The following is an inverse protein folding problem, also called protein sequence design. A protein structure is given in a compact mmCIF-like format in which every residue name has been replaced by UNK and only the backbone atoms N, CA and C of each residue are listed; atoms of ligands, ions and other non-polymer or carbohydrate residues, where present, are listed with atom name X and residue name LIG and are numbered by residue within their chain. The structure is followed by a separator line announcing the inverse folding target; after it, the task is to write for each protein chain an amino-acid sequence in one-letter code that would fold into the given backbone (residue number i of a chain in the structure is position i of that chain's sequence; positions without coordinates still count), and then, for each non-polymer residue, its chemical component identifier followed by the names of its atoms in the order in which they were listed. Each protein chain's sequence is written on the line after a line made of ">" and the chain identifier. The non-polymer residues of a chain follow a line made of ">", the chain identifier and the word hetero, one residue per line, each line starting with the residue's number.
data_IF_024495999040
#
_entry.id   IF_024495999040
#
_cell.length_a   1.000
_cell.length_b   1.000
_cell.length_c   1.000
_cell.angle_alpha   90.00
_cell.angle_beta   90.00
_cell.angle_gamma   90.00
#
_symmetry.space_group_name_H-M   'P 1'
#
loop_
_entity.id
_entity.type
_entity.pdbx_description
1 polymer ?
#
# COMPACT_ATOMS: atom_id res chain seq x y z
N UNK A 1 -8.63 -12.21 -16.47
CA UNK A 1 -9.18 -11.88 -15.01
C UNK A 1 -8.00 -12.11 -13.97
N UNK A 2 -8.53 -10.86 -13.02
CA UNK A 2 -7.73 -10.48 -12.14
C UNK A 2 -7.33 -11.29 -10.93
N UNK A 3 -5.78 -11.40 -11.16
CA UNK A 3 -5.41 -12.28 -10.01
C UNK A 3 -5.34 -11.37 -8.63
N UNK A 4 -6.64 -11.69 -7.37
CA UNK A 4 -6.44 -10.99 -6.40
C UNK A 4 -6.56 -12.29 -5.55
N UNK A 5 -5.73 -11.93 -4.12
CA UNK A 5 -5.06 -13.04 -3.25
C UNK A 5 -5.20 -12.53 -1.72
N UNK A 6 -5.69 -12.88 -0.94
CA UNK A 6 -6.29 -12.11 0.40
C UNK A 6 -5.78 -12.89 1.64
N UNK A 7 -4.57 -12.96 1.90
CA UNK A 7 -4.32 -13.54 3.87
C UNK A 7 -4.39 -12.32 4.73
N UNK A 8 -4.99 -12.91 5.60
CA UNK A 8 -5.29 -12.18 6.92
C UNK A 8 -4.16 -13.30 8.09
N UNK A 9 -3.43 -14.41 7.83
CA UNK A 9 -3.17 -15.30 8.97
C UNK A 9 -1.53 -15.38 8.08
N UNK A 10 -0.75 -14.39 7.52
CA UNK A 10 0.72 -14.67 6.96
C UNK A 10 1.87 -14.16 8.05
N UNK A 11 1.26 -12.90 8.75
CA UNK A 11 2.16 -12.45 9.72
C UNK A 11 2.33 -13.35 10.84
N UNK A 12 3.56 -13.49 11.21
CA UNK A 12 4.30 -13.55 12.63
C UNK A 12 3.89 -12.69 13.90
N UNK A 13 3.82 -13.32 14.81
CA UNK A 13 3.95 -12.24 15.51
C UNK A 13 4.78 -11.41 16.05
N UNK A 14 6.25 -11.63 16.10
CA UNK A 14 7.15 -10.79 15.75
C UNK A 14 7.23 -9.55 14.53
N UNK A 15 6.35 -10.24 13.65
CA UNK A 15 5.97 -9.08 12.51
C UNK A 15 4.99 -8.21 12.89
N UNK A 16 3.98 -8.51 13.44
CA UNK A 16 2.73 -7.48 14.10
C UNK A 16 3.00 -6.91 15.44
N UNK A 17 4.04 -6.90 16.12
CA UNK A 17 4.89 -6.49 17.10
C UNK A 17 6.00 -5.78 16.12
N UNK A 18 6.47 -5.27 15.30
CA UNK A 18 7.24 -4.35 14.49
C UNK A 18 5.86 -3.44 13.90
N UNK A 19 5.06 -3.70 13.53
CA UNK A 19 4.31 -3.17 12.96
C UNK A 19 3.55 -2.11 13.82
N UNK A 20 3.18 -2.34 15.51
CA UNK A 20 2.26 -1.86 16.09
C UNK A 20 3.43 -1.05 16.95
N UNK A 21 4.76 -1.33 17.04
CA UNK A 21 5.35 -0.80 18.32
C UNK A 21 6.49 0.17 17.01
N UNK A 22 6.70 -0.11 15.83
CA UNK A 22 7.22 0.71 15.11
C UNK A 22 7.21 1.20 13.84
N UNK A 23 6.17 0.70 12.96
CA UNK A 23 5.52 1.35 11.99
C UNK A 23 4.66 2.08 12.14
N UNK A 24 3.50 2.02 13.29
CA UNK A 24 3.07 3.01 13.53
C UNK A 24 3.13 3.59 15.33
N UNK A 25 4.68 3.38 15.59
CA UNK A 25 4.76 3.42 16.83
C UNK A 25 5.41 5.44 16.94
N UNK A 26 5.74 5.80 17.92
CA UNK A 26 5.87 7.72 17.88
C UNK A 26 7.06 7.73 17.68
N UNK A 27 8.24 6.87 16.94
CA UNK A 27 9.45 7.06 16.55
C UNK A 27 9.80 6.77 15.34
N UNK A 28 8.75 6.49 14.33
CA UNK A 28 9.22 6.77 12.89
C UNK A 28 8.54 8.16 12.54
N UNK A 29 9.13 8.57 11.29
CA UNK A 29 9.26 10.43 10.83
C UNK A 29 7.80 9.53 9.88
N UNK A 30 7.29 10.57 9.50
CA UNK A 30 6.44 10.91 8.76
C UNK A 30 6.60 12.20 7.84
N UNK A 31 6.44 12.15 6.47
CA UNK A 31 6.37 13.37 5.30
C UNK A 31 4.78 13.14 5.12
N UNK A 32 4.37 15.01 5.30
CA UNK A 32 3.40 15.17 4.70
C UNK A 32 3.66 15.23 3.18
N UNK A 33 2.17 14.60 2.16
CA UNK A 33 2.27 14.55 1.28
C UNK A 33 1.07 15.41 0.29
N UNK A 34 1.27 16.33 -0.62
CA UNK A 34 0.23 16.91 -1.34
C UNK A 34 -0.54 16.27 -2.45
N UNK A 35 -1.45 16.25 -2.48
CA UNK A 35 -2.07 15.08 -3.07
C UNK A 35 -1.67 13.66 -3.39
N UNK A 36 -2.54 13.04 -3.82
CA UNK A 36 -2.36 11.17 -3.30
C UNK A 36 -2.17 10.63 -4.70
N UNK A 37 -2.23 11.09 -6.24
CA UNK A 37 -1.68 10.77 -7.14
C UNK A 37 -1.00 12.26 -8.22
N UNK A 38 0.16 11.80 -8.54
CA UNK A 38 0.90 12.99 -9.28
C UNK A 38 0.10 13.42 -10.53
N UNK A 39 0.12 14.94 -10.86
CA UNK A 39 -0.47 15.48 -12.12
C UNK A 39 -1.78 15.58 -11.94
N UNK A 40 -2.73 14.75 -10.95
CA UNK A 40 -3.74 14.96 -10.25
C UNK A 40 -4.24 16.74 -9.90
N UNK A 41 -5.57 16.63 -10.52
CA UNK A 41 -6.18 18.49 -10.09
C UNK A 41 -6.52 17.77 -8.04
N UNK A 42 -5.33 17.06 -7.52
CA UNK A 42 -5.85 16.43 -5.76
C UNK A 42 -5.27 17.16 -4.71
N UNK A 43 -6.16 17.92 -4.07
CA UNK A 43 -5.88 18.66 -2.89
C UNK A 43 -5.69 17.74 -1.61
N UNK A 44 -6.19 16.48 -1.65
CA UNK A 44 -5.88 15.61 0.04
C UNK A 44 -4.72 15.65 0.16
N UNK A 45 -4.17 15.63 1.63
CA UNK A 45 -3.16 15.15 2.13
C UNK A 45 -3.13 14.18 2.53
N UNK A 46 -1.73 13.65 3.09
CA UNK A 46 -1.71 12.48 3.76
C UNK A 46 -0.27 12.19 4.05
N UNK A 47 0.29 11.27 4.86
CA UNK A 47 1.31 11.18 5.46
C UNK A 47 1.93 9.86 5.25
N UNK A 48 3.41 10.08 4.25
CA UNK A 48 4.15 8.83 4.00
C UNK A 48 5.61 8.89 4.77
N UNK A 49 5.74 7.50 4.87
CA UNK A 49 7.16 6.90 5.35
C UNK A 49 7.58 5.97 4.35
N UNK A 50 8.54 6.48 3.23
CA UNK A 50 8.80 5.66 2.48
C UNK A 50 10.18 5.10 2.81
N UNK A 51 10.00 3.45 2.47
CA UNK A 51 10.79 2.83 3.01
C UNK A 51 12.54 2.10 2.24
N UNK A 52 11.26 1.96 0.80
CA UNK A 52 12.41 1.20 -0.28
C UNK A 52 11.68 2.61 -1.52
N UNK A 53 12.86 3.24 -1.93
CA UNK A 53 12.11 4.24 -3.28
C UNK A 53 12.76 3.78 -4.38
N UNK A 54 11.92 3.75 -5.17
CA UNK A 54 12.26 3.49 -7.20
C UNK A 54 12.01 4.93 -7.33
N UNK A 55 13.09 5.65 -7.92
CA UNK A 55 12.53 6.76 -9.38
C UNK A 55 12.37 6.21 -10.03
N UNK A 56 11.32 6.56 -11.22
CA UNK A 56 10.31 6.27 -12.36
C UNK A 56 11.86 6.70 -13.76
N UNK A 57 12.95 7.68 -12.98
CA UNK A 57 14.05 7.82 -13.88
C UNK A 57 15.25 7.30 -13.84
N UNK A 58 14.93 6.20 -13.26
CA UNK A 58 16.44 5.39 -12.75
C UNK A 58 15.98 4.28 -13.70
N UNK A 59 17.59 3.44 -13.54
CA UNK A 59 17.39 2.15 -14.01
C UNK A 59 16.53 1.61 -13.40
N UNK A 60 15.64 0.20 -14.09
CA UNK A 60 14.46 -0.72 -13.23
C UNK A 60 15.53 -1.17 -12.18
N UNK A 61 16.35 -1.68 -11.97
CA UNK A 61 17.15 -2.30 -11.28
C UNK A 61 18.06 -2.06 -10.11
N UNK A 62 17.60 -0.75 -9.43
CA UNK A 62 18.49 0.08 -8.63
C UNK A 62 17.52 0.59 -7.60
N UNK A 63 16.59 -0.05 -6.65
CA UNK A 63 15.61 0.25 -6.10
C UNK A 63 16.79 1.34 -4.60
N UNK A 64 16.26 2.12 -4.19
CA UNK A 64 17.14 2.94 -2.72
C UNK A 64 16.04 2.73 -1.62
N UNK A 65 16.98 1.62 -0.52
CA UNK A 65 16.49 1.67 0.67
C UNK A 65 16.87 3.26 1.71
N UNK A 66 15.34 3.24 1.51
CA UNK A 66 15.34 5.24 2.45
C UNK A 66 15.00 5.19 3.71
N UNK A 67 14.93 3.65 4.59
CA UNK A 67 15.22 3.65 6.00
C UNK A 67 15.54 2.89 6.34
N UNK A 68 15.76 2.81 7.36
CA UNK A 68 16.66 1.69 8.51
C UNK A 68 15.53 0.50 8.80
N UNK A 69 14.06 0.80 8.51
CA UNK A 69 13.24 -0.35 9.11
C UNK A 69 13.32 -1.49 7.41
N UNK A 70 14.19 -1.14 6.54
CA UNK A 70 13.81 -1.75 5.16
C UNK A 70 13.71 -3.59 5.22
N UNK A 71 15.19 -3.65 6.10
CA UNK A 71 15.01 -5.29 6.14
C UNK A 71 13.77 -5.89 6.73
N UNK A 72 13.18 -5.48 7.87
CA UNK A 72 12.11 -5.68 8.75
C UNK A 72 10.79 -5.60 7.48
N UNK A 73 10.54 -4.88 7.28
CA UNK A 73 9.59 -4.90 5.40
C UNK A 73 10.00 -5.49 4.86
N UNK A 74 10.71 -5.88 4.17
CA UNK A 74 11.15 -6.83 3.06
C UNK A 74 11.25 -8.23 3.64
N UNK A 75 11.29 -8.32 5.14
CA UNK A 75 10.76 -10.13 5.98
C UNK A 75 8.83 -10.35 5.85
N UNK A 76 8.50 -8.69 6.33
CA UNK A 76 7.31 -9.29 5.69
C UNK A 76 6.33 -9.55 4.56
N UNK A 77 7.32 -8.68 3.62
CA UNK A 77 7.25 -9.38 2.42
C UNK A 77 7.20 -10.32 1.92
N UNK A 78 8.31 -10.84 2.20
CA UNK A 78 9.28 -12.53 1.92
C UNK A 78 8.12 -13.26 2.85
N UNK A 79 7.32 -12.84 3.49
CA UNK A 79 6.25 -13.86 4.52
C UNK A 79 5.31 -14.41 3.37
N UNK A 80 4.52 -13.32 3.03
CA UNK A 80 3.18 -13.15 1.91
C UNK A 80 3.62 -13.87 1.25
N UNK A 81 4.56 -13.35 0.17
CA UNK A 81 4.90 -14.16 -1.16
C UNK A 81 5.21 -15.93 -0.88
N UNK A 82 5.43 -16.13 -0.07
CA UNK A 82 6.21 -17.04 0.15
C UNK A 82 4.85 -17.84 0.81
N UNK A 83 4.51 -17.60 1.57
CA UNK A 83 3.11 -18.44 2.19
C UNK A 83 1.90 -18.37 1.09
N UNK A 84 2.01 -17.20 -0.03
CA UNK A 84 0.80 -17.53 -1.26
C UNK A 84 1.32 -17.92 -2.49
N UNK A 85 2.72 -19.03 -2.81
CA UNK A 85 3.16 -19.09 -3.46
C UNK A 85 3.33 -18.18 -4.82
N UNK A 86 3.91 -16.83 -4.28
CA UNK A 86 3.56 -15.75 -5.51
C UNK A 86 5.14 -15.13 -5.69
N UNK A 87 5.69 -15.53 -6.91
CA UNK A 87 7.26 -15.06 -7.54
C UNK A 87 7.09 -13.72 -7.80
N UNK A 88 8.47 -13.19 -7.32
CA UNK A 88 9.02 -11.87 -7.46
C UNK A 88 10.43 -11.73 -7.44
N UNK A 89 10.53 -11.15 -8.63
CA UNK A 89 11.77 -10.55 -9.45
C UNK A 89 12.53 -9.75 -8.14
N UNK A 90 11.83 -8.97 -7.72
CA UNK A 90 12.40 -7.23 -7.45
C UNK A 90 11.19 -7.03 -6.70
N UNK A 91 11.50 -6.31 -6.01
CA UNK A 91 10.36 -5.19 -4.99
C UNK A 91 11.13 -3.42 -5.85
N UNK A 92 10.39 -2.71 -6.13
CA UNK A 92 10.45 -1.23 -6.33
C UNK A 92 10.25 -0.51 -5.89
N UNK A 93 9.49 -0.55 -5.01
CA UNK A 93 8.77 0.45 -3.52
C UNK A 93 8.13 -0.06 -2.43
N UNK A 94 8.25 0.39 -1.38
CA UNK A 94 7.74 -0.01 -0.07
C UNK A 94 7.84 1.44 0.96
N UNK A 95 6.46 1.32 1.23
CA UNK A 95 6.17 2.67 1.69
C UNK A 95 4.85 2.65 2.84
N UNK A 96 4.73 3.05 3.68
CA UNK A 96 3.63 3.46 4.84
C UNK A 96 3.23 4.19 4.31
N UNK A 97 1.54 4.28 4.09
CA UNK A 97 0.99 4.95 3.85
C UNK A 97 -0.59 5.37 5.24
N UNK A 98 -0.29 6.93 5.41
CA UNK A 98 -1.67 6.99 6.44
C UNK A 98 -2.00 8.09 5.95
N UNK A 99 -3.53 8.04 5.73
CA UNK A 99 -4.71 8.47 5.39
C UNK A 99 -6.15 8.70 6.52
N UNK A 100 -6.18 10.29 6.34
CA UNK A 100 -7.49 10.06 7.63
C UNK A 100 -8.25 11.23 6.46
N UNK A 101 -9.54 11.60 7.79
CA UNK A 101 -10.41 12.91 6.80
C UNK A 101 -9.76 13.78 6.02
N UNK A 102 -10.18 14.13 5.18
CA UNK A 102 -9.45 15.37 4.17
C UNK A 102 -10.34 15.53 3.13
N UNK A 103 -10.55 16.88 2.58
CA UNK A 103 -11.00 17.82 2.00
C UNK A 103 -12.24 16.77 0.96
N UNK A 104 -11.48 15.76 -0.13
CA UNK A 104 -12.25 14.98 -0.60
C UNK A 104 -12.83 13.63 0.09
N UNK A 105 -13.65 12.68 -0.89
CA UNK A 105 -14.12 11.36 -0.04
C UNK A 105 -13.13 10.45 -0.53
N UNK A 106 -12.80 10.56 -2.23
CA UNK A 106 -11.71 9.42 -2.26
C UNK A 106 -10.46 10.04 -3.22
N UNK A 107 -9.39 9.12 -3.26
CA UNK A 107 -8.52 9.26 -4.51
C UNK A 107 -8.72 9.12 -5.66
N UNK A 108 -8.09 10.07 -6.42
CA UNK A 108 -8.81 9.60 -7.85
C UNK A 108 -7.69 8.54 -8.37
N UNK A 109 -8.84 7.51 -9.32
CA UNK A 109 -8.54 6.54 -9.86
C UNK A 109 -7.22 6.53 -10.83
N UNK A 110 -6.10 5.73 -10.16
CA UNK A 110 -5.39 5.87 -10.97
C UNK A 110 -4.18 3.91 -10.96
N UNK A 111 -2.98 3.91 -11.50
CA UNK A 111 -2.02 3.14 -11.34
C UNK A 111 -0.94 3.63 -10.94
N UNK A 112 -0.12 2.88 -9.90
CA UNK A 112 0.90 3.43 -9.06
C UNK A 112 2.25 3.31 -10.11
N UNK A 113 2.37 2.90 -10.91
CA UNK A 113 3.58 2.98 -12.44
C UNK A 113 2.89 2.37 -13.34
N UNK A 114 3.65 2.87 -14.89
CA UNK A 114 3.64 2.81 -16.18
C UNK A 114 3.99 1.52 -16.90
N UNK A 115 4.37 0.66 -16.12
CA UNK A 115 4.01 -0.75 -16.38
C UNK A 115 3.86 -1.86 -15.54
N UNK A 116 3.78 -2.91 -16.24
CA UNK A 116 3.54 -4.15 -15.50
C UNK A 116 3.87 -4.69 -14.19
N UNK A 117 2.82 -4.67 -13.40
CA UNK A 117 3.70 -4.84 -11.80
C UNK A 117 2.27 -5.91 -10.83
N UNK A 118 3.10 -5.91 -9.80
CA UNK A 118 2.04 -6.51 -8.44
C UNK A 118 1.62 -5.43 -7.58
N UNK A 119 0.67 -5.33 -7.23
CA UNK A 119 1.08 -4.54 -5.52
C UNK A 119 0.32 -5.89 -4.44
N UNK A 120 1.18 -5.36 -3.28
CA UNK A 120 0.85 -5.46 -1.87
C UNK A 120 0.09 -4.92 -1.09
N UNK A 121 -1.06 -4.51 -0.70
CA UNK A 121 -1.32 -3.81 0.72
C UNK A 121 -1.25 -4.73 1.72
N UNK A 122 -0.86 -3.99 2.63
CA UNK A 122 -0.87 -5.13 4.28
C UNK A 122 -1.43 -3.55 5.07
N UNK A 123 -2.84 -4.13 5.95
CA UNK A 123 -3.24 -2.99 6.62
C UNK A 123 -3.25 -3.40 7.83
N UNK A 124 -2.29 -2.09 8.70
CA UNK A 124 -1.84 -1.88 9.64
C UNK A 124 -2.71 -1.60 10.87
N UNK A 125 -3.68 -0.83 10.67
CA UNK A 125 -4.47 -0.75 11.93
C UNK A 125 -5.38 -1.28 11.86
N UNK A 126 -6.61 -1.21 12.93
CA UNK A 126 -8.55 -1.75 12.54
C UNK A 126 -9.17 -0.47 12.12
N UNK A 127 -8.87 -0.01 11.11
CA UNK A 127 -9.69 1.11 10.69
C UNK A 127 -10.86 0.82 10.85
N UNK A 128 -11.75 1.99 12.16
CA UNK A 128 -12.90 1.88 12.09
C UNK A 128 -14.20 2.19 11.33
N UNK A 129 -13.81 2.98 10.05
CA UNK A 129 -14.07 3.08 8.54
C UNK A 129 -14.16 2.12 7.94
N UNK A 130 -15.46 1.11 7.92
CA UNK A 130 -15.42 0.76 6.89
C UNK A 130 -15.52 0.60 5.69
N UNK A 131 -15.88 1.24 5.12
CA UNK A 131 -15.90 2.42 3.99
C UNK A 131 -15.12 2.70 3.05
N UNK A 132 -13.71 3.04 3.85
CA UNK A 132 -12.49 3.42 3.55
C UNK A 132 -11.81 2.10 2.77
N UNK A 133 -12.62 1.45 2.03
CA UNK A 133 -12.23 0.58 1.41
C UNK A 133 -11.07 0.49 -0.40
N UNK A 134 -10.62 -0.07 -0.28
CA UNK A 134 -9.57 0.19 -1.60
C UNK A 134 -10.46 -0.63 -2.76
N UNK A 135 -10.87 0.27 -3.70
CA UNK A 135 -11.74 -0.32 -5.12
C UNK A 135 -10.72 -0.40 -6.44
N UNK A 136 -10.60 -2.05 -6.84
CA UNK A 136 -10.16 -2.35 -8.10
C UNK A 136 -11.30 -1.89 -9.07
N UNK A 137 -10.65 -1.83 -10.40
CA UNK A 137 -11.23 -1.52 -11.51
C UNK A 137 -10.63 -2.01 -12.75
N UNK A 138 -12.40 -2.14 -13.36
CA UNK A 138 -11.49 -2.81 -14.98
C UNK A 138 -10.45 -1.56 -15.62
N UNK A 139 -9.86 -2.27 -16.62
CA UNK A 139 -8.78 -1.11 -17.56
C UNK A 139 -9.21 0.39 -18.25
N UNK A 140 -10.71 -0.05 -18.24
CA UNK A 140 -11.24 1.18 -18.88
C UNK A 140 -11.76 1.56 -17.56
N UNK A 141 -11.79 1.93 -16.36
CA UNK A 141 -11.95 2.55 -15.32
C UNK A 141 -13.37 2.42 -15.07
N UNK A 142 -14.42 1.53 -15.91
CA UNK A 142 -15.44 1.48 -15.91
C UNK A 142 -16.59 1.09 -14.90
N UNK A 143 -15.67 -0.45 -14.32
CA UNK A 143 -16.50 -1.17 -13.79
C UNK A 143 -15.51 -1.57 -12.73
N UNK A 144 -15.94 -1.56 -11.34
CA UNK A 144 -15.97 -2.20 -10.34
C UNK A 144 -15.34 -3.61 -10.35
N UNK A 145 -14.51 -3.87 -10.25
CA UNK A 145 -13.55 -5.78 -10.08
C UNK A 145 -14.02 -6.15 -8.56
N UNK A 146 -13.35 -5.68 -7.62
CA UNK A 146 -13.27 -5.57 -6.51
C UNK A 146 -14.00 -4.36 -5.49
N UNK A 147 -14.11 -4.53 -4.58
CA UNK A 147 -14.25 -3.59 -3.09
C UNK A 147 -13.13 -4.48 -1.63
N UNK A 148 -12.43 -3.90 -1.45
CA UNK A 148 -11.53 -4.66 -0.04
C UNK A 148 -11.52 -3.28 1.07
N UNK A 149 -12.12 -4.09 1.64
CA UNK A 149 -12.44 -3.65 2.63
C UNK A 149 -10.80 -3.63 4.14
N UNK A 150 -10.55 -2.59 4.39
CA UNK A 150 -9.95 -2.30 5.37
C UNK A 150 -9.96 -3.51 6.91
N UNK A 151 -8.76 -3.98 7.07
CA UNK A 151 -8.74 -5.48 8.32
C UNK A 151 -7.22 -5.29 8.61
N UNK A 152 -6.64 -4.90 10.03
CA UNK A 152 -5.74 -5.03 10.13
C UNK A 152 -5.13 -6.26 10.22
N UNK A 153 -3.67 -6.44 9.94
CA UNK A 153 -2.74 -7.50 9.28
C UNK A 153 -3.18 -8.17 8.33
N UNK A 154 -4.53 -7.78 7.56
CA UNK A 154 -4.55 -8.44 5.99
C UNK A 154 -4.15 -7.75 5.07
N UNK A 155 -3.00 -9.12 4.56
CA UNK A 155 -2.66 -8.28 3.18
C UNK A 155 -3.18 -9.41 2.09
N UNK A 156 -3.36 -8.27 0.87
CA UNK A 156 -3.73 -8.26 -0.36
C UNK A 156 -3.00 -7.96 -1.37
N UNK A 157 -3.09 -8.87 -2.59
CA UNK A 157 -2.17 -8.71 -3.50
C UNK A 157 -2.91 -9.19 -5.16
N UNK A 158 -2.64 -8.11 -5.90
CA UNK A 158 -2.85 -7.96 -7.01
C UNK A 158 -2.17 -7.63 -8.16
N UNK A 159 -2.02 -7.89 -9.72
CA UNK A 159 -1.63 -7.15 -10.86
C UNK A 159 -1.96 -5.90 -10.81
N UNK A 160 -1.34 -5.22 -11.72
CA UNK A 160 -1.54 -3.89 -11.72
C UNK A 160 -2.89 -3.26 -12.42
N UNK A 161 -3.71 -2.82 -11.80
CA UNK A 161 -5.20 -2.18 -12.49
C UNK A 161 -5.53 -0.99 -11.96
N UNK A 162 -6.02 -0.35 -12.57
CA UNK A 162 -6.63 1.12 -11.77
C UNK A 162 -7.60 0.99 -10.82
N UNK A 163 -6.95 1.50 -9.65
CA UNK A 163 -7.32 1.49 -8.52
C UNK A 163 -7.25 2.54 -7.65
N UNK A 164 -8.32 2.94 -6.46
CA UNK A 164 -8.43 3.94 -5.64
C UNK A 164 -8.77 3.42 -4.65
N UNK A 165 -8.86 4.52 -3.45
CA UNK A 165 -9.31 4.34 -1.96
C UNK A 165 -10.60 5.14 -1.86
N UNK A 166 -11.82 5.19 -0.88
CA UNK A 166 -12.05 6.20 0.53
C UNK A 166 -10.99 6.43 1.17
N UNK A 167 -11.02 7.78 1.42
CA UNK A 167 -10.62 8.40 2.96
C UNK A 167 -11.54 7.87 3.91
N UNK A 168 -10.95 7.69 5.17
CA UNK A 168 -11.94 7.39 6.25
C UNK A 168 -12.67 8.77 6.93
N UNK A 169 -13.65 8.61 6.91
CA UNK A 169 -14.16 9.30 7.78
C UNK A 169 -14.08 9.77 8.80
N UNK A 170 -13.46 8.49 9.87
CA UNK A 170 -13.22 8.51 11.31
C UNK A 170 -12.14 7.75 11.34
N UNK A 171 -11.30 7.81 12.18
CA UNK A 171 -9.73 7.30 12.55
C UNK A 171 -8.80 7.63 11.48
N UNK A 172 -7.75 6.84 11.37
CA UNK A 172 -7.28 6.98 10.22
C UNK A 172 -7.07 5.16 10.09
N UNK A 173 -6.68 5.58 8.14
CA UNK A 173 -6.47 4.14 7.25
C UNK A 173 -4.46 4.33 7.24
N UNK A 174 -3.90 3.17 7.85
CA UNK A 174 -2.24 2.82 7.97
C UNK A 174 -2.52 1.93 7.09
N UNK A 175 -1.51 1.92 5.62
CA UNK A 175 -1.37 0.97 4.65
C UNK A 175 0.32 0.92 4.26
N UNK A 176 0.86 -1.04 4.10
CA UNK A 176 2.03 -0.70 4.16
C UNK A 176 1.67 -1.18 2.57
N UNK A 177 2.21 -0.88 1.87
CA UNK A 177 2.43 -0.83 0.38
C UNK A 177 3.51 -1.16 -0.22
N UNK A 178 3.61 -2.08 -1.05
CA UNK A 178 4.78 -2.46 -1.99
C UNK A 178 4.28 -2.94 -3.69
N UNK A 179 5.47 -2.32 -4.40
CA UNK A 179 5.46 -2.62 -5.85
C UNK A 179 6.36 -3.49 -6.37
N UNK A 180 6.47 -4.04 -7.37
CA UNK A 180 6.97 -5.80 -7.88
C UNK A 180 6.56 -6.40 -8.62
N UNK A 181 7.66 -6.57 -9.19
CA UNK A 181 7.75 -7.84 -10.18
C UNK A 181 8.12 -9.20 -10.22
#
# INVERSE_FOLDING_TARGET
>A
MLNLIEDKNFLRDEQKQFIETILLGPNISFFIQDGTVEGANDVNKWFCHTIIHHPEEREPNAPIFNSNYAEQALDIFKTFVAKNNIFCKQVFRCAVNITFNTVGDFCPIHEDHGYEHKQLLIYLNDCVDKEAKTILYDKDRKKILHEIEPEKFKGVCFDSCPHNFYFPKKDIRAVLVYTFI
#
